data_IF_214648237908
#
_entry.id   IF_214648237908
#
_cell.length_a   1.000
_cell.length_b   1.000
_cell.length_c   1.000
_cell.angle_alpha   90.00
_cell.angle_beta   90.00
_cell.angle_gamma   90.00
#
_symmetry.space_group_name_H-M   'P 1'
#
loop_
_entity.id
_entity.type
_entity.pdbx_description
1 polymer ?
#
# COMPACT_ATOMS: atom_id res chain seq x y z
N UNK A 1 -38.44 58.68 -24.22
CA UNK A 1 -38.76 57.48 -23.77
C UNK A 1 -38.03 56.31 -24.78
N UNK A 2 -37.00 56.13 -24.43
CA UNK A 2 -36.40 55.22 -25.32
C UNK A 2 -36.40 53.69 -24.31
N UNK A 3 -37.04 52.56 -25.24
CA UNK A 3 -36.97 51.36 -24.12
C UNK A 3 -35.44 50.62 -24.22
N UNK A 4 -35.13 50.50 -23.13
CA UNK A 4 -33.71 50.01 -23.13
C UNK A 4 -34.01 48.01 -22.98
N UNK A 5 -33.80 48.28 -24.18
CA UNK A 5 -33.75 46.66 -24.31
C UNK A 5 -32.47 45.72 -23.10
N UNK A 6 -32.86 45.14 -22.49
CA UNK A 6 -32.13 44.09 -21.30
C UNK A 6 -31.72 42.75 -22.33
N UNK A 7 -30.45 43.17 -22.94
CA UNK A 7 -30.23 41.72 -23.95
C UNK A 7 -29.83 41.18 -22.69
N UNK A 8 -30.71 40.20 -22.26
CA UNK A 8 -29.91 39.35 -21.17
C UNK A 8 -28.85 38.42 -21.37
N UNK A 9 -27.76 38.77 -20.78
CA UNK A 9 -26.50 38.15 -20.69
C UNK A 9 -26.76 36.23 -21.04
N UNK A 10 -25.53 36.22 -22.13
CA UNK A 10 -25.86 34.62 -22.78
C UNK A 10 -25.48 33.61 -21.53
N UNK A 11 -26.70 33.00 -21.30
CA UNK A 11 -26.85 31.66 -20.11
C UNK A 11 -25.42 30.77 -20.38
N UNK A 12 -24.91 30.94 -19.86
CA UNK A 12 -23.10 29.16 -19.83
C UNK A 12 -24.14 28.15 -19.69
N UNK A 13 -23.84 27.40 -20.66
CA UNK A 13 -24.45 26.06 -21.06
C UNK A 13 -22.96 25.14 -20.83
N UNK A 14 -22.93 24.36 -19.37
CA UNK A 14 -21.74 23.61 -19.40
C UNK A 14 -21.58 22.82 -20.46
N UNK A 15 -20.33 22.19 -21.06
CA UNK A 15 -20.47 21.60 -22.39
C UNK A 15 -20.74 20.30 -21.95
N UNK A 16 -21.30 19.12 -22.18
CA UNK A 16 -21.61 18.13 -22.33
C UNK A 16 -20.60 17.15 -22.15
N UNK A 17 -20.01 16.49 -20.24
CA UNK A 17 -19.50 15.87 -20.34
C UNK A 17 -18.53 14.89 -21.60
N UNK A 18 -18.00 14.39 -21.76
CA UNK A 18 -17.00 13.44 -22.29
C UNK A 18 -16.17 12.46 -21.41
N UNK A 19 -16.73 10.94 -21.46
CA UNK A 19 -16.27 10.04 -21.08
C UNK A 19 -14.63 10.16 -20.55
N UNK A 20 -13.65 10.60 -21.32
CA UNK A 20 -12.19 10.38 -21.93
C UNK A 20 -11.98 12.10 -21.77
N UNK A 21 -12.23 12.87 -20.80
CA UNK A 21 -11.70 14.14 -20.77
C UNK A 21 -10.47 14.29 -19.82
N UNK A 22 -9.56 15.23 -20.72
CA UNK A 22 -7.97 15.00 -19.87
C UNK A 22 -8.43 15.64 -18.29
N UNK A 23 -7.89 14.70 -17.34
CA UNK A 23 -7.96 14.76 -15.86
C UNK A 23 -8.58 15.41 -15.33
N UNK A 24 -9.97 15.31 -16.00
CA UNK A 24 -10.93 15.63 -14.91
C UNK A 24 -11.77 14.66 -14.18
N UNK A 25 -11.42 14.61 -12.57
CA UNK A 25 -12.29 13.67 -11.69
C UNK A 25 -13.38 13.69 -11.63
N UNK A 26 -14.20 12.62 -11.96
CA UNK A 26 -15.32 12.14 -11.43
C UNK A 26 -16.10 12.58 -10.44
N UNK A 27 -16.99 12.87 -10.34
CA UNK A 27 -18.27 13.42 -9.55
C UNK A 27 -18.16 11.83 -8.27
N UNK A 28 -18.46 12.01 -7.28
CA UNK A 28 -17.90 10.70 -6.35
C UNK A 28 -19.43 9.68 -6.60
N UNK A 29 -20.55 10.20 -6.86
CA UNK A 29 -21.43 9.15 -7.34
C UNK A 29 -21.10 8.27 -8.30
N UNK A 30 -20.59 8.99 -9.78
CA UNK A 30 -19.58 8.33 -11.23
C UNK A 30 -19.05 7.32 -10.75
N UNK A 31 -17.74 7.77 -9.85
CA UNK A 31 -16.36 7.44 -9.18
C UNK A 31 -17.10 5.53 -8.88
N UNK A 32 -18.18 6.14 -7.62
CA UNK A 32 -18.56 5.07 -7.39
C UNK A 32 -19.51 4.02 -8.10
N UNK A 33 -20.46 4.87 -8.44
CA UNK A 33 -20.49 3.71 -10.30
C UNK A 33 -19.13 2.97 -11.04
N UNK A 34 -18.44 3.42 -11.13
CA UNK A 34 -17.16 3.13 -12.36
C UNK A 34 -16.88 1.88 -11.45
N UNK A 35 -16.54 2.48 -10.16
CA UNK A 35 -15.41 1.04 -9.62
C UNK A 35 -16.47 -0.28 -8.95
N UNK A 36 -17.96 0.12 -8.84
CA UNK A 36 -18.73 -0.83 -8.75
C UNK A 36 -18.70 -1.81 -9.83
N UNK A 37 -19.07 -1.12 -11.28
CA UNK A 37 -19.16 -1.39 -12.67
C UNK A 37 -17.78 -2.43 -12.71
N UNK A 38 -16.42 -1.69 -12.24
CA UNK A 38 -15.48 -2.57 -12.53
C UNK A 38 -15.26 -3.82 -11.50
N UNK A 39 -15.64 -3.94 -10.02
CA UNK A 39 -15.52 -4.97 -9.50
C UNK A 39 -16.31 -5.96 -9.99
N UNK A 40 -17.94 -5.67 -10.92
CA UNK A 40 -18.82 -6.63 -11.50
C UNK A 40 -18.44 -7.34 -12.56
N UNK A 41 -17.30 -6.37 -13.19
CA UNK A 41 -17.14 -6.79 -14.40
C UNK A 41 -15.44 -7.83 -13.83
N UNK A 42 -15.32 -7.63 -12.91
CA UNK A 42 -14.16 -8.14 -12.67
C UNK A 42 -14.51 -9.80 -11.86
N UNK A 43 -15.57 -10.00 -10.82
CA UNK A 43 -16.77 -11.24 -10.94
C UNK A 43 -17.11 -11.79 -11.91
N UNK A 44 -17.83 -11.28 -12.71
CA UNK A 44 -18.51 -11.61 -13.84
C UNK A 44 -17.12 -12.32 -14.38
N UNK A 45 -16.47 -11.92 -15.12
CA UNK A 45 -14.93 -12.46 -15.92
C UNK A 45 -14.42 -13.77 -15.13
N UNK A 46 -13.97 -13.55 -13.71
CA UNK A 46 -14.12 -14.93 -12.68
C UNK A 46 -15.17 -16.02 -13.16
N UNK A 47 -16.08 -15.39 -12.89
CA UNK A 47 -17.15 -16.54 -12.81
C UNK A 47 -17.52 -17.44 -14.45
N UNK A 48 -17.35 -16.12 -15.33
CA UNK A 48 -16.97 -16.78 -16.69
C UNK A 48 -15.67 -17.91 -17.16
N UNK A 49 -15.10 -17.57 -16.72
CA UNK A 49 -13.68 -18.08 -16.75
C UNK A 49 -13.86 -19.33 -16.24
N UNK A 50 -14.58 -19.61 -14.72
CA UNK A 50 -14.80 -20.80 -14.23
C UNK A 50 -15.55 -21.76 -15.17
N UNK A 51 -17.07 -21.21 -15.85
CA UNK A 51 -17.82 -22.10 -16.77
C UNK A 51 -17.10 -22.13 -18.31
N UNK A 52 -16.72 -21.71 -18.71
CA UNK A 52 -15.49 -21.81 -19.88
C UNK A 52 -14.78 -22.57 -19.89
N UNK A 53 -14.56 -22.86 -18.79
CA UNK A 53 -13.36 -23.99 -18.47
C UNK A 53 -13.62 -25.34 -18.71
N UNK A 54 -13.09 -26.35 -18.99
CA UNK A 54 -13.38 -27.82 -19.74
C UNK A 54 -13.58 -28.26 -17.93
N UNK A 55 -14.39 -29.15 -17.95
CA UNK A 55 -15.41 -30.25 -16.79
C UNK A 55 -14.16 -30.50 -15.70
N UNK A 56 -13.08 -31.32 -16.45
CA UNK A 56 -11.95 -31.58 -16.27
C UNK A 56 -11.06 -30.72 -15.38
N UNK A 57 -10.93 -29.46 -15.92
CA UNK A 57 -9.45 -28.49 -15.16
C UNK A 57 -10.72 -27.55 -14.26
N UNK A 58 -11.78 -27.36 -14.48
CA UNK A 58 -12.57 -26.43 -13.29
C UNK A 58 -12.25 -26.31 -11.64
N UNK A 59 -11.43 -27.94 -10.94
CA UNK A 59 -11.18 -28.03 -10.20
C UNK A 59 -9.65 -27.08 -10.08
N UNK A 60 -9.15 -26.95 -11.14
CA UNK A 60 -8.18 -25.60 -10.73
C UNK A 60 -8.36 -24.15 -10.95
N UNK A 61 -9.85 -23.85 -11.20
CA UNK A 61 -10.16 -22.69 -11.34
C UNK A 61 -11.50 -22.55 -10.77
N UNK A 62 -11.82 -22.35 -9.53
CA UNK A 62 -12.73 -22.57 -8.60
C UNK A 62 -13.46 -21.44 -8.87
N UNK A 63 -15.09 -21.51 -8.48
CA UNK A 63 -15.98 -20.51 -8.75
C UNK A 63 -16.00 -19.53 -7.56
N UNK A 64 -16.61 -18.31 -7.72
CA UNK A 64 -16.66 -17.23 -6.44
C UNK A 64 -17.53 -18.16 -5.60
N UNK A 65 -18.32 -18.93 -5.28
CA UNK A 65 -19.24 -19.63 -4.93
C UNK A 65 -18.41 -20.89 -4.11
N UNK A 66 -17.63 -21.46 -4.41
CA UNK A 66 -16.42 -22.45 -4.05
C UNK A 66 -15.56 -22.27 -3.26
N UNK A 67 -14.67 -20.98 -3.57
CA UNK A 67 -14.11 -19.85 -2.37
C UNK A 67 -14.97 -19.28 -1.77
N UNK A 68 -15.93 -18.89 -1.44
CA UNK A 68 -16.98 -18.52 -0.39
C UNK A 68 -17.19 -19.96 0.64
N UNK A 69 -17.52 -21.32 0.18
CA UNK A 69 -17.61 -22.28 1.08
C UNK A 69 -16.38 -22.25 1.80
N UNK A 70 -14.98 -22.43 1.24
CA UNK A 70 -13.71 -22.46 1.70
C UNK A 70 -13.29 -21.50 2.54
N UNK A 71 -13.78 -20.31 2.50
CA UNK A 71 -13.59 -19.22 3.24
C UNK A 71 -14.48 -19.46 4.62
N UNK A 72 -15.85 -19.68 4.31
CA UNK A 72 -16.62 -20.25 5.70
C UNK A 72 -15.80 -21.24 6.38
N UNK A 73 -15.28 -22.44 5.78
CA UNK A 73 -14.74 -23.71 6.39
C UNK A 73 -14.01 -23.32 6.84
N UNK A 74 -12.78 -22.10 6.53
CA UNK A 74 -11.64 -21.74 6.86
C UNK A 74 -12.15 -20.68 8.23
N UNK A 75 -12.72 -19.99 8.07
CA UNK A 75 -13.02 -19.12 9.36
C UNK A 75 -13.56 -19.52 10.42
N UNK A 76 -14.80 -20.72 10.17
CA UNK A 76 -15.69 -21.33 11.73
C UNK A 76 -15.30 -22.64 11.48
N UNK A 77 -14.35 -23.65 11.01
CA UNK A 77 -13.86 -25.13 11.79
C UNK A 77 -12.74 -25.21 11.91
N UNK A 78 -11.65 -24.20 10.46
CA UNK A 78 -10.05 -24.31 11.04
C UNK A 78 -9.18 -23.29 11.20
N UNK A 79 -10.18 -22.59 12.33
CA UNK A 79 -9.65 -21.89 13.36
C UNK A 79 -8.54 -20.28 12.22
N UNK A 80 -8.77 -20.27 11.17
CA UNK A 80 -8.01 -19.46 10.32
C UNK A 80 -7.83 -17.85 10.90
N UNK A 81 -8.52 -17.85 11.69
CA UNK A 81 -8.26 -16.70 12.76
C UNK A 81 -7.03 -16.28 13.10
N UNK A 82 -6.62 -17.22 13.98
CA UNK A 82 -4.89 -17.73 14.18
C UNK A 82 -4.29 -17.26 13.24
N UNK A 83 -3.87 -18.12 12.41
CA UNK A 83 -3.11 -18.27 11.00
C UNK A 83 -3.35 -16.31 11.08
N UNK A 84 -3.99 -16.02 10.13
CA UNK A 84 -4.38 -14.37 9.89
C UNK A 84 -3.82 -13.51 10.96
N UNK A 85 -4.17 -13.62 12.69
CA UNK A 85 -3.07 -13.18 13.15
C UNK A 85 -2.01 -12.66 13.46
N UNK A 86 -1.22 -14.19 13.56
CA UNK A 86 0.04 -13.50 12.85
C UNK A 86 0.55 -13.59 11.90
N UNK A 87 0.06 -13.68 10.92
CA UNK A 87 0.53 -12.72 9.53
C UNK A 87 0.24 -11.58 9.82
N UNK A 88 -0.99 -11.19 10.12
CA UNK A 88 -0.54 -9.37 10.17
C UNK A 88 0.15 -9.18 11.31
N UNK A 89 0.69 -9.55 12.47
CA UNK A 89 1.65 -9.78 13.79
C UNK A 89 2.97 -9.15 12.86
N UNK A 90 3.57 -10.33 12.33
CA UNK A 90 4.39 -10.01 11.36
C UNK A 90 4.57 -8.86 10.42
N UNK A 91 3.40 -8.52 9.85
CA UNK A 91 3.55 -7.17 8.95
C UNK A 91 3.91 -6.43 9.96
N UNK A 92 2.93 -5.82 10.53
CA UNK A 92 3.21 -4.77 11.74
C UNK A 92 4.27 -4.45 12.58
N UNK A 93 4.81 -5.69 12.71
CA UNK A 93 5.82 -5.72 13.53
C UNK A 93 7.51 -5.12 12.96
N UNK A 94 7.50 -5.76 11.43
CA UNK A 94 8.28 -5.81 10.89
C UNK A 94 8.23 -4.44 9.86
N UNK A 95 7.30 -3.84 9.87
CA UNK A 95 7.00 -2.11 9.00
C UNK A 95 6.96 -1.61 10.30
N UNK A 96 7.11 -1.48 11.22
CA UNK A 96 6.86 -0.43 12.64
C UNK A 96 8.56 -0.40 12.73
N UNK A 97 9.57 -1.68 12.82
CA UNK A 97 11.03 -1.26 12.95
C UNK A 97 11.25 -0.65 11.84
N UNK A 98 11.14 -0.91 10.44
CA UNK A 98 11.36 -0.76 9.10
C UNK A 98 10.95 1.04 9.55
N UNK A 99 9.90 1.55 9.42
CA UNK A 99 9.61 2.64 9.51
C UNK A 99 10.28 3.79 10.64
N UNK A 100 10.65 3.19 11.79
CA UNK A 100 11.32 3.44 12.62
C UNK A 100 13.15 3.57 12.58
N UNK A 101 13.15 3.10 11.55
CA UNK A 101 14.61 3.51 10.69
C UNK A 101 14.69 4.29 9.79
N UNK A 102 13.42 3.41 8.98
CA UNK A 102 13.74 4.42 7.76
C UNK A 102 13.14 5.89 7.76
N UNK A 103 12.03 6.52 8.20
CA UNK A 103 11.53 7.61 8.39
C UNK A 103 12.61 8.59 8.73
N UNK A 104 13.18 8.51 10.10
CA UNK A 104 14.57 9.51 10.42
C UNK A 104 15.36 9.38 9.31
N UNK A 105 15.91 8.87 8.86
CA UNK A 105 17.14 8.48 8.36
C UNK A 105 16.76 9.24 6.81
N UNK A 106 15.54 8.88 6.03
CA UNK A 106 14.90 9.64 4.71
C UNK A 106 14.61 11.09 5.36
N UNK A 107 14.01 11.33 6.14
CA UNK A 107 14.48 12.74 6.46
C UNK A 107 15.53 13.63 6.43
N UNK A 108 16.41 13.37 7.52
CA UNK A 108 17.81 13.40 7.52
C UNK A 108 18.84 13.47 6.35
N UNK A 109 18.45 12.56 5.12
CA UNK A 109 19.25 12.68 3.86
C UNK A 109 18.55 13.77 3.29
N UNK A 110 17.00 13.63 2.99
CA UNK A 110 16.58 14.91 2.42
C UNK A 110 16.87 16.42 2.94
N UNK A 111 17.24 16.37 4.50
CA UNK A 111 17.47 17.60 4.90
C UNK A 111 19.18 17.85 4.96
N UNK A 112 19.52 17.00 4.98
CA UNK A 112 21.30 17.47 5.04
C UNK A 112 22.28 16.42 3.80
N UNK A 113 22.71 17.09 2.90
CA UNK A 113 23.88 16.77 2.14
C UNK A 113 24.39 15.76 2.26
N UNK A 114 25.57 15.77 3.00
CA UNK A 114 26.51 14.99 3.88
C UNK A 114 25.86 13.79 4.10
N UNK A 115 24.86 14.08 5.02
CA UNK A 115 24.19 12.74 5.41
C UNK A 115 23.75 11.92 4.19
N UNK A 116 23.33 12.71 3.01
CA UNK A 116 22.45 11.75 1.69
C UNK A 116 24.03 11.45 1.19
N UNK A 117 25.25 12.60 0.72
CA UNK A 117 26.05 11.72 0.15
C UNK A 117 26.79 10.18 0.84
N UNK A 118 26.59 10.05 2.01
CA UNK A 118 26.81 9.30 3.24
C UNK A 118 26.37 7.37 2.65
N UNK A 119 24.92 7.81 2.84
CA UNK A 119 24.52 6.59 2.55
C UNK A 119 23.60 6.29 1.27
N UNK A 120 23.32 7.19 0.31
CA UNK A 120 22.45 7.47 -0.82
C UNK A 120 23.47 6.30 -1.86
N UNK A 121 24.80 6.24 -1.83
CA UNK A 121 25.55 5.30 -3.16
C UNK A 121 25.01 3.16 -2.35
N UNK A 122 25.04 3.29 -1.06
CA UNK A 122 24.14 1.94 -0.30
C UNK A 122 23.17 1.83 -0.28
N UNK A 123 22.25 2.92 0.04
CA UNK A 123 20.62 2.70 -0.37
C UNK A 123 20.18 2.23 -2.03
N UNK A 124 20.89 3.02 -2.95
CA UNK A 124 21.33 2.88 -4.36
C UNK A 124 20.87 1.32 -4.83
N UNK A 125 22.22 0.74 -4.19
CA UNK A 125 23.53 -0.52 -4.28
C UNK A 125 21.69 -1.26 -3.85
N UNK A 126 21.45 -1.19 -2.79
CA UNK A 126 20.59 -2.09 -1.92
C UNK A 126 19.19 -2.56 -2.70
N UNK A 127 18.50 -1.55 -2.86
CA UNK A 127 17.25 -1.07 -3.83
C UNK A 127 17.35 -2.60 -5.16
N UNK A 128 18.59 -2.51 -5.66
CA UNK A 128 18.34 -3.84 -6.55
C UNK A 128 18.85 -5.26 -6.00
N UNK A 129 18.55 -5.41 -5.06
CA UNK A 129 18.60 -6.64 -4.00
C UNK A 129 17.61 -7.12 -3.81
N UNK A 130 16.73 -8.28 -4.65
CA UNK A 130 15.51 -8.93 -4.25
C UNK A 130 15.10 -9.14 -2.79
N UNK A 131 14.48 -9.14 -2.20
CA UNK A 131 14.17 -9.32 -0.98
C UNK A 131 14.32 -10.35 -0.53
N UNK A 132 13.34 -11.89 -1.53
CA UNK A 132 13.58 -12.85 -1.56
C UNK A 132 14.62 -13.64 -1.78
N UNK A 133 16.08 -13.19 -2.42
CA UNK A 133 17.29 -13.83 -2.64
C UNK A 133 17.55 -13.87 -1.29
N UNK A 134 17.54 -13.49 0.20
CA UNK A 134 18.19 -13.36 1.28
C UNK A 134 17.34 -14.47 2.39
N UNK A 135 16.64 -14.85 1.21
CA UNK A 135 15.60 -16.67 2.21
C UNK A 135 16.85 -17.57 2.55
N UNK A 136 17.38 -17.62 2.26
CA UNK A 136 18.50 -18.90 2.42
C UNK A 136 19.55 -18.14 3.37
N UNK A 137 20.13 -17.17 3.60
CA UNK A 137 20.67 -17.51 4.64
C UNK A 137 19.93 -16.52 5.69
N UNK A 138 19.03 -16.25 5.18
CA UNK A 138 17.85 -15.97 6.71
C UNK A 138 17.56 -17.43 7.46
N UNK A 139 17.37 -18.55 6.80
CA UNK A 139 16.85 -19.74 7.23
C UNK A 139 18.68 -20.06 7.86
N UNK A 140 19.86 -19.74 7.43
CA UNK A 140 20.59 -20.04 8.14
C UNK A 140 21.35 -19.44 9.67
N UNK A 141 20.98 -18.21 9.49
CA UNK A 141 21.14 -17.19 10.85
C UNK A 141 19.85 -17.48 11.25
N UNK A 142 18.83 -17.40 11.56
CA UNK A 142 17.93 -17.60 12.31
C UNK A 142 17.17 -19.31 12.30
N UNK A 143 17.25 -19.86 11.44
CA UNK A 143 16.38 -20.99 11.09
C UNK A 143 15.18 -20.53 10.72
N UNK A 144 13.70 -21.67 10.28
CA UNK A 144 12.49 -21.58 9.80
C UNK A 144 11.74 -20.61 11.23
N UNK A 145 12.26 -19.69 11.71
CA UNK A 145 11.28 -18.76 12.95
C UNK A 145 10.45 -17.89 12.03
N UNK A 146 9.98 -16.76 13.50
CA UNK A 146 9.48 -15.91 13.03
C UNK A 146 10.54 -14.69 13.07
N UNK A 147 11.84 -15.14 13.38
CA UNK A 147 12.52 -13.96 12.98
C UNK A 147 13.28 -13.76 11.92
N UNK A 148 13.35 -14.91 11.23
CA UNK A 148 13.52 -14.87 9.64
C UNK A 148 12.77 -14.13 9.48
N UNK A 149 11.04 -14.39 9.02
CA UNK A 149 10.07 -13.77 8.57
C UNK A 149 10.23 -12.88 8.65
N UNK A 150 9.99 -12.01 9.69
CA UNK A 150 10.09 -10.28 10.19
C UNK A 150 11.26 -9.89 9.58
N UNK A 151 12.51 -10.72 9.33
CA UNK A 151 13.65 -9.91 8.87
C UNK A 151 13.79 -9.67 6.99
N UNK A 152 12.97 -10.92 6.92
CA UNK A 152 12.77 -10.62 5.63
C UNK A 152 11.80 -9.69 4.89
N UNK A 153 10.53 -9.56 5.65
CA UNK A 153 9.70 -8.37 5.67
C UNK A 153 10.29 -7.04 5.60
N UNK A 154 10.77 -6.91 6.62
CA UNK A 154 11.97 -6.05 6.89
C UNK A 154 13.01 -5.43 6.19
N UNK A 155 13.90 -6.14 5.57
CA UNK A 155 14.43 -6.17 4.37
C UNK A 155 13.90 -5.76 3.56
N UNK A 156 12.68 -6.25 2.94
CA UNK A 156 11.73 -6.19 1.67
C UNK A 156 11.03 -4.66 1.54
N UNK A 157 11.20 -3.49 2.85
CA UNK A 157 10.68 -2.12 2.61
C UNK A 157 11.85 -1.12 3.06
N UNK A 158 12.73 -1.52 4.19
CA UNK A 158 13.12 -0.57 4.43
C UNK A 158 14.22 0.39 3.09
N UNK A 159 14.93 -0.38 2.36
CA UNK A 159 15.71 0.40 1.58
C UNK A 159 15.13 1.05 0.70
N UNK A 160 13.71 0.84 0.12
CA UNK A 160 12.32 1.75 -0.44
C UNK A 160 11.94 2.55 0.43
N UNK A 161 11.79 2.36 1.58
CA UNK A 161 11.23 3.76 2.38
C UNK A 161 12.34 4.37 2.86
N UNK A 162 13.28 4.46 2.57
CA UNK A 162 14.16 5.24 2.95
C UNK A 162 14.43 6.75 1.77
N UNK A 163 13.83 5.50 0.45
CA UNK A 163 14.33 6.47 -0.69
C UNK A 163 12.88 7.37 -0.80
N UNK A 164 11.86 6.84 -0.57
CA UNK A 164 10.76 7.32 -1.05
C UNK A 164 10.38 8.46 0.51
N UNK A 165 10.60 8.75 1.89
CA UNK A 165 11.31 9.51 2.57
C UNK A 165 12.06 10.90 2.13
N UNK A 166 12.89 10.39 1.80
CA UNK A 166 14.28 11.34 0.82
C UNK A 166 13.54 12.06 -0.14
N UNK A 167 12.83 11.65 -1.09
CA UNK A 167 12.54 12.41 -2.26
C UNK A 167 10.94 13.23 -1.85
N UNK A 168 10.09 12.54 -0.78
CA UNK A 168 9.39 13.62 0.01
C UNK A 168 9.78 14.67 0.22
N UNK A 169 11.00 14.30 1.52
CA UNK A 169 11.66 15.57 2.30
C UNK A 169 12.29 16.24 1.26
N UNK A 170 12.52 16.42 0.15
CA UNK A 170 13.30 16.87 -0.74
C UNK A 170 12.61 17.87 -1.66
N UNK A 171 11.38 17.13 -1.84
CA UNK A 171 10.19 17.77 -3.12
C UNK A 171 9.52 19.50 -2.10
N UNK A 172 10.00 19.42 -0.66
CA UNK A 172 9.44 20.54 0.08
C UNK A 172 9.75 21.51 -1.21
N UNK A 173 9.61 22.32 -1.49
CA UNK A 173 9.39 24.22 -1.73
C UNK A 173 11.12 24.81 -1.05
N UNK A 174 11.71 25.10 -1.64
CA UNK A 174 13.02 25.70 -0.79
C UNK A 174 13.02 26.88 -0.74
N UNK A 175 11.77 27.45 -0.73
CA UNK A 175 11.21 29.08 -0.44
C UNK A 175 11.16 28.92 1.05
N UNK A 176 10.31 28.30 1.20
CA UNK A 176 9.81 27.75 3.15
C UNK A 176 11.24 27.97 4.07
N UNK A 177 12.06 26.80 3.47
CA UNK A 177 13.43 27.09 4.43
C UNK A 177 14.65 28.30 4.18
N UNK A 178 14.46 28.54 2.69
CA UNK A 178 14.99 30.31 2.90
C UNK A 178 14.40 31.16 3.48
N UNK A 179 12.96 31.19 3.67
CA UNK A 179 12.16 31.92 4.50
C UNK A 179 12.41 32.09 6.26
N UNK A 180 12.29 30.44 6.78
CA UNK A 180 12.81 30.47 7.94
C UNK A 180 14.41 30.94 8.44
N UNK A 181 15.58 30.68 6.96
CA UNK A 181 16.71 31.11 7.37
C UNK A 181 16.41 32.81 7.90
N UNK A 182 15.43 33.59 6.51
CA UNK A 182 15.95 34.88 6.80
C UNK A 182 15.36 35.79 8.18
N UNK A 183 14.38 34.87 8.81
CA UNK A 183 14.00 35.19 10.06
C UNK A 183 14.70 34.50 11.34
N UNK A 184 15.94 34.13 11.04
CA UNK A 184 16.94 33.42 12.10
C UNK A 184 16.93 32.43 12.28
N UNK A 185 15.85 31.34 12.15
CA UNK A 185 15.43 30.18 12.52
C UNK A 185 16.69 29.36 12.04
N UNK A 186 17.31 28.38 13.81
CA UNK A 186 18.08 27.76 14.07
C UNK A 186 17.59 26.21 12.91
N UNK A 187 18.47 25.40 12.43
CA UNK A 187 18.48 24.21 11.27
C UNK A 187 17.61 23.65 12.00
N UNK A 188 18.02 23.13 13.02
CA UNK A 188 16.91 22.72 14.35
C UNK A 188 15.45 22.87 14.25
N UNK A 189 15.31 24.29 14.47
CA UNK A 189 13.76 24.68 14.05
C UNK A 189 13.15 24.97 13.01
N UNK A 190 13.99 25.05 12.01
CA UNK A 190 13.44 24.57 10.42
C UNK A 190 12.86 23.41 10.10
N UNK A 191 14.03 22.20 10.74
CA UNK A 191 13.87 20.32 10.30
C UNK A 191 12.39 20.52 11.51
N UNK A 192 12.44 20.70 12.58
CA UNK A 192 10.90 20.04 13.27
C UNK A 192 9.96 21.26 12.94
N UNK A 193 9.92 22.45 12.93
CA UNK A 193 9.31 23.29 12.41
C UNK A 193 8.76 23.44 10.83
N UNK A 194 9.44 23.28 10.01
CA UNK A 194 9.06 23.43 8.53
C UNK A 194 8.47 22.18 7.82
N UNK A 195 10.17 21.22 7.87
CA UNK A 195 10.27 20.53 6.65
C UNK A 195 9.68 19.22 7.53
N UNK A 196 10.15 19.17 8.30
CA UNK A 196 9.28 17.40 8.97
C UNK A 196 7.79 17.71 8.95
N UNK A 197 6.64 18.87 8.99
CA UNK A 197 5.55 19.00 8.98
C UNK A 197 5.07 18.96 7.88
N UNK A 198 5.92 19.84 6.73
CA UNK A 198 5.20 19.80 5.20
C UNK A 198 5.32 18.31 4.86
N UNK A 199 6.23 17.57 5.22
CA UNK A 199 6.58 16.19 4.36
C UNK A 199 6.01 15.09 4.90
N UNK A 200 5.60 15.43 6.15
CA UNK A 200 4.71 14.27 6.77
C UNK A 200 3.25 13.65 6.15
N UNK A 201 2.66 14.57 5.32
CA UNK A 201 1.17 13.80 4.81
C UNK A 201 2.19 13.13 3.55
N UNK A 202 3.22 13.72 3.02
CA UNK A 202 3.46 12.76 1.36
C UNK A 202 4.36 11.61 2.06
N UNK A 203 4.84 11.35 3.32
CA UNK A 203 5.33 10.61 3.59
C UNK A 203 4.57 9.56 4.46
N UNK A 204 3.71 9.74 5.04
CA UNK A 204 2.49 9.21 5.42
C UNK A 204 1.70 7.82 3.84
N UNK A 205 1.75 8.90 3.00
CA UNK A 205 1.17 7.99 1.84
C UNK A 205 2.26 7.03 0.97
N UNK A 206 3.35 7.39 1.88
CA UNK A 206 4.68 6.43 1.22
C UNK A 206 4.40 5.23 2.10
N UNK A 207 5.02 5.63 3.29
CA UNK A 207 4.08 4.46 4.58
C UNK A 207 2.86 3.53 4.11
N UNK A 208 1.90 4.34 3.74
CA UNK A 208 0.66 3.56 2.95
C UNK A 208 1.40 2.57 2.08
N UNK A 209 2.00 3.14 0.95
CA UNK A 209 2.32 2.17 -0.13
C UNK A 209 3.18 1.31 0.27
N UNK A 210 4.47 1.50 0.96
CA UNK A 210 5.16 0.23 1.35
C UNK A 210 4.36 -0.81 2.17
N UNK A 211 3.65 -0.09 3.10
CA UNK A 211 2.71 -1.54 3.83
C UNK A 211 2.26 -2.40 2.72
N UNK A 212 1.69 -2.10 1.82
CA UNK A 212 0.80 -2.43 0.68
C UNK A 212 1.88 -3.77 -0.06
N UNK A 213 3.34 -3.21 0.04
CA UNK A 213 4.64 -4.25 -0.71
C UNK A 213 4.93 -5.19 0.63
N UNK A 214 4.37 -4.68 1.65
CA UNK A 214 4.98 -5.90 2.60
C UNK A 214 4.41 -7.15 3.19
N UNK A 215 2.95 -6.60 2.22
CA UNK A 215 1.48 -8.26 2.13
C UNK A 215 2.03 -8.86 0.78
N UNK A 216 2.82 -8.36 0.21
CA UNK A 216 3.15 -8.98 -0.61
C UNK A 216 4.58 -9.89 -0.43
N UNK A 217 5.59 -9.38 0.21
CA UNK A 217 6.38 -10.12 0.85
C UNK A 217 6.07 -11.13 2.25
N UNK A 218 5.08 -11.02 2.76
CA UNK A 218 4.26 -12.14 3.40
C UNK A 218 4.01 -13.34 2.83
N UNK A 219 3.78 -13.46 1.76
CA UNK A 219 3.44 -14.80 1.07
C UNK A 219 4.24 -15.31 0.77
N UNK A 220 5.90 -14.87 0.43
CA UNK A 220 7.01 -15.13 -0.04
C UNK A 220 7.45 -15.80 1.13
N UNK A 221 7.51 -14.59 2.68
CA UNK A 221 8.45 -15.08 3.70
C UNK A 221 7.12 -16.42 4.10
N UNK A 222 6.33 -16.64 4.30
CA UNK A 222 5.28 -17.36 4.78
C UNK A 222 5.56 -18.85 4.47
N UNK A 223 6.08 -19.05 2.87
CA UNK A 223 5.58 -20.30 2.08
C UNK A 223 6.97 -21.01 1.94
N UNK A 224 7.94 -20.40 3.14
CA UNK A 224 9.47 -20.82 2.92
C UNK A 224 9.28 -21.60 4.72
N UNK A 225 8.98 -22.70 4.74
CA UNK A 225 9.02 -23.24 6.36
C UNK A 225 8.64 -22.57 7.52
N UNK A 226 7.15 -21.68 6.89
CA UNK A 226 6.42 -21.33 8.40
C UNK A 226 5.55 -22.26 8.24
N UNK A 227 4.91 -22.61 10.01
CA UNK A 227 4.25 -23.34 10.44
C UNK A 227 2.62 -22.98 10.07
N UNK A 228 2.37 -21.95 10.73
CA UNK A 228 1.15 -21.16 11.23
C UNK A 228 1.33 -19.91 9.85
N UNK A 229 0.42 -18.81 9.52
CA UNK A 229 -0.05 -17.75 8.56
C UNK A 229 -0.64 -18.20 7.54
N UNK A 230 -1.12 -17.30 6.51
CA UNK A 230 -1.98 -17.55 5.52
C UNK A 230 -1.20 -18.02 4.41
N UNK A 231 -0.03 -17.66 3.91
CA UNK A 231 0.61 -18.25 3.13
C UNK A 231 0.84 -20.21 3.64
N UNK A 232 1.37 -20.37 4.77
CA UNK A 232 1.10 -21.82 5.31
C UNK A 232 0.08 -22.61 5.00
N UNK A 233 -1.22 -22.29 5.04
CA UNK A 233 -2.25 -22.51 4.95
C UNK A 233 -2.70 -22.95 3.73
N UNK A 234 -1.92 -21.64 2.61
CA UNK A 234 -1.96 -22.06 1.13
C UNK A 234 -0.87 -23.19 0.86
N UNK A 235 0.20 -23.24 1.20
CA UNK A 235 1.19 -24.03 1.17
C UNK A 235 0.70 -25.51 1.46
N UNK A 236 0.04 -25.90 2.15
CA UNK A 236 -0.87 -27.09 2.62
C UNK A 236 -1.72 -27.42 1.49
N UNK A 237 -2.27 -26.77 1.88
CA UNK A 237 -4.00 -26.74 0.27
C UNK A 237 -3.48 -26.53 -0.99
N UNK A 238 -2.07 -26.60 -1.28
CA UNK A 238 -1.57 -26.79 -3.06
C UNK A 238 -1.11 -28.33 -2.77
N UNK A 239 -0.84 -28.97 -1.96
CA UNK A 239 -0.01 -30.07 -1.85
C UNK A 239 -1.39 -31.19 -1.97
N UNK A 240 -2.43 -30.72 -1.47
CA UNK A 240 -4.24 -31.64 -2.19
C UNK A 240 -4.44 -30.58 -2.87
N UNK A 241 -3.96 -29.97 -4.02
CA UNK A 241 -4.40 -29.16 -5.24
C UNK A 241 -6.09 -28.85 -4.76
N UNK A 242 -6.27 -28.12 -3.19
CA UNK A 242 -7.12 -27.71 -2.94
C UNK A 242 -7.50 -25.69 -3.48
N UNK A 243 -7.35 -25.72 -4.80
CA UNK A 243 -7.18 -24.17 -5.43
C UNK A 243 -8.24 -23.31 -4.49
N UNK A 244 -9.45 -24.10 -4.38
CA UNK A 244 -10.70 -22.86 -3.33
C UNK A 244 -9.96 -22.41 -2.47
N UNK A 245 -9.34 -23.34 -1.62
CA UNK A 245 -8.94 -22.76 -0.42
C UNK A 245 -6.83 -21.92 -0.75
N UNK A 246 -6.31 -21.78 -1.91
CA UNK A 246 -5.48 -21.25 -1.67
C UNK A 246 -5.90 -19.85 -2.32
N UNK A 247 -6.93 -19.89 -3.09
CA UNK A 247 -7.81 -18.08 -3.81
C UNK A 247 -8.39 -17.71 -2.21
N UNK A 248 -9.49 -18.96 -1.47
CA UNK A 248 -9.58 -18.49 -0.14
C UNK A 248 -8.46 -17.26 0.48
N UNK A 249 -7.11 -17.78 0.73
CA UNK A 249 -6.22 -17.12 1.10
C UNK A 249 -5.95 -15.86 0.60
N UNK A 250 -5.79 -15.88 -0.85
CA UNK A 250 -5.00 -14.66 -1.60
C UNK A 250 -6.52 -14.00 -1.70
N UNK A 251 -7.60 -13.93 -1.57
CA UNK A 251 -8.77 -13.42 -1.47
C UNK A 251 -8.64 -12.32 0.13
N UNK A 252 -8.67 -13.38 1.01
CA UNK A 252 -7.76 -12.61 2.46
C UNK A 252 -6.97 -11.71 2.59
N UNK A 253 -5.87 -12.16 1.81
CA UNK A 253 -5.12 -11.25 1.60
C UNK A 253 -4.99 -9.80 1.19
N UNK A 254 -5.99 -9.78 0.31
CA UNK A 254 -6.22 -8.48 -0.43
C UNK A 254 -7.19 -7.88 0.33
N UNK A 255 -8.48 -8.59 1.19
CA UNK A 255 -9.09 -8.20 2.16
C UNK A 255 -8.37 -7.11 3.37
N UNK A 256 -7.06 -7.70 3.29
CA UNK A 256 -6.72 -7.26 5.04
C UNK A 256 -5.77 -6.39 4.13
N UNK A 257 -5.10 -6.06 2.94
CA UNK A 257 -4.18 -5.32 2.67
C UNK A 257 -5.34 -3.74 1.89
N UNK A 258 -6.21 -4.39 1.88
CA UNK A 258 -7.60 -2.96 1.20
C UNK A 258 -8.11 -2.34 2.65
N UNK A 259 -8.24 -2.84 3.90
CA UNK A 259 -8.62 -2.97 5.22
C UNK A 259 -7.37 -1.75 5.41
N UNK A 260 -6.24 -2.29 5.46
CA UNK A 260 -4.86 -1.60 5.57
C UNK A 260 -4.51 -0.24 4.96
N UNK A 261 -4.85 -0.20 4.08
CA UNK A 261 -5.15 0.48 2.97
C UNK A 261 -6.45 2.02 3.48
N UNK A 262 -7.43 1.41 3.84
CA UNK A 262 -8.53 2.16 4.41
C UNK A 262 -8.13 3.07 5.86
N UNK A 263 -7.51 1.78 6.65
CA UNK A 263 -7.61 2.28 8.11
C UNK A 263 -5.41 3.58 7.77
N UNK A 264 -5.23 3.16 6.94
CA UNK A 264 -3.86 4.56 6.70
C UNK A 264 -4.65 5.42 5.94
N UNK A 265 -5.42 5.70 5.42
CA UNK A 265 -6.38 6.87 5.09
C UNK A 265 -7.16 7.49 6.04
N UNK A 266 -7.36 6.31 6.75
CA UNK A 266 -8.24 7.08 7.60
C UNK A 266 -7.58 8.51 8.95
N UNK A 267 -6.74 7.52 9.26
CA UNK A 267 -5.20 8.26 10.21
C UNK A 267 -4.93 9.43 9.39
N UNK A 268 -4.60 9.74 8.04
CA UNK A 268 -4.14 10.33 7.31
C UNK A 268 -4.97 10.92 7.43
N UNK A 269 -6.15 11.32 7.31
CA UNK A 269 -7.25 12.49 7.13
C UNK A 269 -7.65 12.89 8.53
N UNK A 270 -7.16 12.29 9.70
CA UNK A 270 -7.28 12.73 11.19
C UNK A 270 -6.30 13.34 11.66
N UNK A 271 -4.77 13.21 11.09
CA UNK A 271 -3.83 13.80 11.34
C UNK A 271 -3.35 15.17 10.80
N UNK A 272 -4.05 14.83 9.27
CA UNK A 272 -3.00 16.11 8.07
C UNK A 272 -4.51 16.46 7.87
N UNK A 273 -5.30 16.85 8.52
CA UNK A 273 -6.97 17.84 7.93
C UNK A 273 -6.88 18.51 6.89
N UNK A 274 -5.28 19.62 7.17
CA UNK A 274 -4.71 20.79 6.40
C UNK A 274 -4.43 20.59 5.19
N UNK A 275 -4.11 18.67 4.92
CA UNK A 275 -3.42 18.58 3.28
C UNK A 275 -5.17 18.60 2.82
N UNK A 276 -5.99 17.91 3.17
CA UNK A 276 -7.47 17.33 3.44
C UNK A 276 -7.99 18.54 2.01
N UNK A 277 -8.12 19.68 2.52
CA UNK A 277 -8.08 21.19 2.01
C UNK A 277 -7.84 21.49 1.01
N UNK A 278 -6.05 21.41 0.93
CA UNK A 278 -5.57 21.78 -0.33
C UNK A 278 -6.03 21.27 -1.72
N UNK A 279 -6.58 19.87 -1.91
CA UNK A 279 -7.10 18.82 -2.83
C UNK A 279 -8.16 18.99 -3.43
N UNK A 280 -9.02 19.46 -2.44
CA UNK A 280 -10.77 19.61 -2.91
C UNK A 280 -10.95 20.65 -3.57
#
# INVERSE_FOLDING_TARGET
MPSENTEAAPIYIPPKERFLEFRRQPSAQRAAVLACAGALMFLGLWEAGHYLTPASARKFFPSIGEVGSALYVLFAERNFLQDVSVSCWRIFISFMAASAIAVPIGILMGSFGNIRALFNPTLTAWRYLPAASFIPLLLVWFGPTDQAKIALLFIGVIFFLISLVLDNTTAIQKEFVEAGLTMGASRRTILTGIVVPAALPAIFDSMRNMIAVSWTYLVIAEIVGAQDGIGAVMMRAGRFLNVDVIMAGIVTIGALGLLTDLIFRGICRALFPWNVERRS
#
